data_IF_238311248758
#
_entry.id   IF_238311248758
#
_cell.length_a   1.000
_cell.length_b   1.000
_cell.length_c   1.000
_cell.angle_alpha   90.00
_cell.angle_beta   90.00
_cell.angle_gamma   90.00
#
_symmetry.space_group_name_H-M   'P 1'
#
loop_
_entity.id
_entity.type
_entity.pdbx_description
1 polymer ?
#
# COMPACT_ATOMS: atom_id res chain seq x y z
N UNK A 1 3.82 -46.26 14.56
CA UNK A 1 4.34 -44.41 14.26
C UNK A 1 4.48 -44.17 13.29
N UNK A 2 3.25 -43.04 13.14
CA UNK A 2 3.32 -42.36 11.68
C UNK A 2 4.89 -41.24 12.07
N UNK A 3 6.03 -40.57 10.81
CA UNK A 3 6.17 -39.18 10.91
C UNK A 3 5.30 -38.02 10.50
N UNK A 4 5.93 -36.85 11.46
CA UNK A 4 5.27 -35.72 11.01
C UNK A 4 5.57 -35.37 9.55
N UNK A 5 4.41 -35.37 8.40
CA UNK A 5 4.36 -34.87 7.15
C UNK A 5 5.23 -33.05 7.36
N UNK A 6 5.44 -33.19 5.97
CA UNK A 6 6.07 -31.65 5.55
C UNK A 6 5.45 -30.71 6.10
N UNK A 7 4.18 -30.58 5.60
CA UNK A 7 3.36 -29.35 6.18
C UNK A 7 2.96 -28.87 7.27
N UNK A 8 3.12 -29.65 8.20
CA UNK A 8 3.45 -29.33 9.56
C UNK A 8 4.55 -29.01 10.28
N UNK A 9 5.29 -29.64 9.31
CA UNK A 9 7.00 -29.20 9.87
C UNK A 9 7.12 -28.18 9.51
N UNK A 10 6.49 -26.94 8.39
CA UNK A 10 6.57 -25.32 7.90
C UNK A 10 6.12 -24.74 8.98
N UNK A 11 5.04 -25.04 9.83
CA UNK A 11 4.92 -23.94 10.69
C UNK A 11 5.81 -24.02 12.15
N UNK A 12 6.80 -24.80 12.38
CA UNK A 12 7.66 -25.01 13.66
C UNK A 12 8.66 -23.68 13.65
N UNK A 13 8.85 -22.81 11.94
CA UNK A 13 9.90 -22.14 12.13
C UNK A 13 10.87 -21.97 12.21
N UNK A 14 11.57 -23.44 11.87
CA UNK A 14 13.15 -23.48 11.64
C UNK A 14 13.80 -23.36 10.30
N UNK A 15 14.18 -24.45 9.37
CA UNK A 15 14.43 -24.03 8.13
C UNK A 15 14.05 -23.35 6.94
N UNK A 16 12.35 -23.31 7.39
CA UNK A 16 11.60 -22.48 6.37
C UNK A 16 11.05 -20.95 6.95
N UNK A 17 11.67 -20.64 7.56
CA UNK A 17 11.49 -19.08 7.97
C UNK A 17 11.79 -18.24 6.42
N UNK A 18 10.95 -17.47 5.95
CA UNK A 18 11.33 -16.43 5.22
C UNK A 18 12.90 -15.97 4.95
N UNK A 19 13.80 -15.93 4.15
CA UNK A 19 14.85 -15.07 3.93
C UNK A 19 14.66 -13.71 3.55
N UNK A 20 15.09 -13.47 4.62
CA UNK A 20 15.06 -11.84 4.65
C UNK A 20 16.31 -10.92 5.01
N UNK A 21 17.18 -11.43 4.60
CA UNK A 21 18.84 -10.31 4.80
C UNK A 21 18.75 -9.80 3.57
N UNK A 22 18.20 -9.72 2.54
CA UNK A 22 18.26 -8.86 1.86
C UNK A 22 17.59 -7.94 1.62
N UNK A 23 16.19 -8.45 1.91
CA UNK A 23 14.95 -7.44 1.64
C UNK A 23 15.02 -6.13 2.29
N UNK A 24 14.97 -4.74 1.30
CA UNK A 24 15.43 -3.36 1.70
C UNK A 24 14.09 -2.59 2.71
N UNK A 25 13.12 -3.67 2.93
CA UNK A 25 12.42 -3.44 4.63
C UNK A 25 11.15 -3.36 4.00
N UNK A 26 9.54 -3.29 4.93
CA UNK A 26 8.38 -3.97 4.90
C UNK A 26 7.96 -2.47 4.16
N UNK A 27 7.47 -2.77 2.74
CA UNK A 27 6.79 -1.68 2.09
C UNK A 27 5.42 -1.82 2.49
N UNK A 28 5.02 -0.23 3.03
CA UNK A 28 3.88 0.28 3.43
C UNK A 28 3.36 1.73 3.27
N UNK A 29 2.07 2.12 3.22
CA UNK A 29 2.02 3.44 3.03
C UNK A 29 2.84 3.64 4.39
N UNK A 30 2.32 5.34 4.24
CA UNK A 30 2.30 6.56 5.30
C UNK A 30 1.34 6.06 6.64
N UNK A 31 1.88 6.20 7.57
CA UNK A 31 0.87 6.23 8.66
C UNK A 31 0.09 7.55 8.76
N UNK A 32 -1.36 7.04 8.99
CA UNK A 32 -2.65 8.02 9.38
C UNK A 32 -2.23 9.29 9.78
N UNK A 33 -2.08 10.60 9.54
CA UNK A 33 -1.88 11.69 10.45
C UNK A 33 -2.95 12.71 10.48
N UNK A 34 -2.81 13.68 11.57
CA UNK A 34 -3.74 14.71 11.03
C UNK A 34 -3.46 15.80 9.63
N UNK A 35 -2.20 15.41 9.15
CA UNK A 35 -2.12 16.44 8.08
C UNK A 35 -2.70 15.20 6.71
N UNK A 36 -2.74 14.20 6.57
CA UNK A 36 -3.39 13.38 5.85
C UNK A 36 -4.65 13.14 5.62
N UNK A 37 -5.36 13.38 7.40
CA UNK A 37 -7.03 13.30 7.34
C UNK A 37 -7.61 14.73 6.55
N UNK A 38 -6.81 15.67 7.22
CA UNK A 38 -7.76 16.43 6.91
C UNK A 38 -7.04 17.93 5.98
N UNK A 39 -6.07 17.19 5.09
CA UNK A 39 -5.22 17.75 4.13
C UNK A 39 -4.50 16.65 3.21
N UNK A 40 -3.56 17.25 2.90
CA UNK A 40 -2.36 16.41 2.00
C UNK A 40 -1.21 17.10 2.55
N UNK A 41 -0.03 15.51 2.02
CA UNK A 41 1.13 15.76 2.22
C UNK A 41 2.26 15.69 1.15
N UNK A 42 2.72 16.58 0.70
CA UNK A 42 3.88 16.34 -0.45
C UNK A 42 5.12 15.28 0.05
N UNK A 43 5.36 14.17 -0.84
CA UNK A 43 6.64 13.91 -0.86
C UNK A 43 7.41 13.62 -2.42
N UNK A 44 8.63 13.38 -2.07
CA UNK A 44 9.00 13.42 -3.32
C UNK A 44 9.83 11.82 -3.59
N UNK A 45 9.84 11.24 -4.51
CA UNK A 45 9.83 10.25 -5.72
C UNK A 45 11.99 9.81 -5.43
N UNK A 46 12.29 9.51 -4.18
CA UNK A 46 13.65 9.39 -4.12
C UNK A 46 14.51 8.81 -5.01
N UNK A 47 13.97 7.56 -5.20
CA UNK A 47 14.75 6.76 -5.44
C UNK A 47 13.69 5.53 -6.31
N UNK A 48 13.72 4.31 -6.94
CA UNK A 48 13.05 3.10 -7.25
C UNK A 48 14.19 1.87 -7.49
N UNK A 49 13.41 1.06 -6.44
CA UNK A 49 14.51 0.14 -5.77
C UNK A 49 13.78 -0.94 -6.22
N UNK A 50 14.87 -1.78 -6.42
CA UNK A 50 14.50 -3.84 -6.40
C UNK A 50 14.07 -4.58 -4.77
N UNK A 51 13.31 -5.64 -4.21
CA UNK A 51 13.57 -5.52 -3.08
C UNK A 51 13.41 -7.07 -3.79
N UNK A 52 14.68 -7.70 -3.27
CA UNK A 52 14.45 -9.48 -3.37
C UNK A 52 13.79 -10.36 -3.01
N UNK A 53 12.74 -11.19 -3.29
CA UNK A 53 11.51 -11.66 -3.45
C UNK A 53 10.56 -11.22 -3.19
N UNK A 54 10.56 -9.87 -3.86
CA UNK A 54 9.22 -9.37 -4.39
C UNK A 54 9.01 -9.37 -5.33
N UNK A 55 8.29 -9.40 -6.59
CA UNK A 55 7.98 -9.37 -8.13
C UNK A 55 8.10 -7.34 -8.25
N UNK A 56 7.18 -6.72 -7.06
CA UNK A 56 6.62 -5.21 -7.55
C UNK A 56 7.91 -4.64 -7.14
N UNK A 57 8.44 -3.62 -7.73
CA UNK A 57 9.56 -2.72 -7.63
C UNK A 57 8.84 -1.66 -6.17
N UNK A 58 9.71 -1.02 -5.61
CA UNK A 58 9.42 -0.13 -4.01
C UNK A 58 10.15 1.11 -4.59
N UNK A 59 9.27 1.89 -4.21
CA UNK A 59 9.61 3.28 -4.52
C UNK A 59 9.66 3.97 -2.91
N UNK A 60 11.15 4.62 -3.18
CA UNK A 60 11.58 5.34 -1.56
C UNK A 60 11.05 7.03 -1.86
N UNK A 61 9.92 7.29 -1.05
CA UNK A 61 9.20 8.35 -0.71
C UNK A 61 9.67 9.30 0.33
N UNK A 62 10.41 10.24 0.31
CA UNK A 62 10.99 11.44 1.26
C UNK A 62 9.95 12.11 1.68
N UNK A 63 9.24 12.35 2.74
CA UNK A 63 8.63 13.41 3.33
C UNK A 63 9.29 14.29 4.63
N UNK A 64 8.57 15.33 4.04
CA UNK A 64 8.86 16.56 5.54
C UNK A 64 7.95 16.20 6.65
N UNK A 65 8.30 16.05 7.77
CA UNK A 65 7.85 15.37 9.19
C UNK A 65 6.84 17.01 9.05
N UNK A 66 5.45 16.70 9.27
CA UNK A 66 4.38 17.55 9.34
C UNK A 66 5.14 18.36 11.16
N UNK A 67 4.94 17.70 12.23
CA UNK A 67 5.58 17.98 13.62
C UNK A 67 6.90 18.34 13.89
N UNK A 68 8.51 17.77 13.13
CA UNK A 68 9.16 17.99 13.69
C UNK A 68 10.28 18.16 12.37
N UNK A 69 11.14 19.58 12.97
CA UNK A 69 12.63 19.38 11.65
C UNK A 69 13.15 18.40 11.13
N UNK A 70 12.41 17.19 10.23
CA UNK A 70 13.41 16.08 9.76
C UNK A 70 12.39 15.68 8.35
N UNK A 71 13.04 15.06 7.89
CA UNK A 71 12.54 13.94 6.68
C UNK A 71 12.19 12.47 7.53
N UNK A 72 11.62 12.48 6.65
CA UNK A 72 11.19 10.71 6.41
C UNK A 72 10.93 10.03 5.86
N UNK A 73 11.69 9.10 5.45
CA UNK A 73 11.37 8.35 4.19
C UNK A 73 10.56 6.78 4.32
N UNK A 74 9.62 6.76 3.13
CA UNK A 74 8.81 5.58 3.52
C UNK A 74 9.12 4.68 1.94
N UNK A 75 8.58 3.42 2.07
CA UNK A 75 9.04 2.41 1.33
C UNK A 75 7.34 1.92 0.86
N UNK A 76 7.06 2.82 -0.38
CA UNK A 76 5.68 2.42 -1.10
C UNK A 76 5.91 0.93 -2.13
N UNK A 77 5.01 0.87 -2.75
CA UNK A 77 5.14 -0.33 -3.70
C UNK A 77 4.72 0.63 -5.07
N UNK A 78 5.87 0.98 -6.00
CA UNK A 78 5.33 1.68 -6.64
C UNK A 78 4.39 1.13 -7.60
N UNK A 79 3.42 2.50 -8.07
CA UNK A 79 2.40 2.64 -9.09
C UNK A 79 3.26 2.49 -10.94
N UNK A 80 2.90 1.61 -11.40
CA UNK A 80 2.77 1.70 -12.58
C UNK A 80 3.05 3.12 -13.37
N UNK A 81 4.35 3.52 -13.64
CA UNK A 81 4.59 5.45 -14.72
C UNK A 81 4.42 6.22 -13.22
N UNK A 82 5.20 5.72 -12.18
CA UNK A 82 5.94 6.25 -11.44
C UNK A 82 7.32 6.68 -11.90
N UNK A 83 8.20 7.77 -11.27
CA UNK A 83 9.67 7.53 -11.57
C UNK A 83 10.60 8.45 -10.49
N UNK A 84 10.99 8.79 -11.01
CA UNK A 84 12.39 9.25 -9.88
C UNK A 84 12.06 10.98 -9.87
N UNK A 85 12.11 11.63 -8.69
CA UNK A 85 11.91 13.21 -8.68
C UNK A 85 10.07 13.43 -8.53
N UNK A 86 9.29 12.44 -9.20
CA UNK A 86 8.05 12.92 -9.18
C UNK A 86 7.43 13.09 -7.85
N UNK A 87 6.58 14.51 -7.99
CA UNK A 87 5.60 14.41 -6.45
C UNK A 87 4.38 13.41 -6.12
N UNK A 88 4.63 12.96 -5.01
CA UNK A 88 3.32 12.26 -4.50
C UNK A 88 2.73 12.86 -3.46
N UNK A 89 1.29 13.01 -3.22
CA UNK A 89 0.40 13.79 -2.84
C UNK A 89 0.08 12.64 -2.19
N UNK A 90 -0.11 12.86 -0.85
CA UNK A 90 -1.15 12.07 -0.16
C UNK A 90 -1.99 12.62 1.21
N UNK A 91 -3.27 12.33 0.90
CA UNK A 91 -4.22 12.76 1.90
C UNK A 91 -5.92 13.50 1.30
N UNK A 92 -6.42 13.16 1.94
CA UNK A 92 -8.20 13.62 1.66
C UNK A 92 -8.28 14.72 0.65
N UNK A 93 -7.41 15.78 0.66
CA UNK A 93 -7.48 16.97 -0.28
C UNK A 93 -6.53 16.79 -1.72
N UNK A 94 -5.52 15.67 -1.57
CA UNK A 94 -5.16 15.55 -3.06
C UNK A 94 -5.83 15.30 -4.43
N UNK A 95 -4.99 15.34 -5.21
CA UNK A 95 -5.75 15.22 -6.83
C UNK A 95 -5.70 13.83 -6.65
N UNK A 96 -6.45 12.93 -7.99
CA UNK A 96 -6.69 12.07 -8.23
C UNK A 96 -5.75 11.77 -9.40
N UNK A 97 -4.06 11.44 -8.89
CA UNK A 97 -3.21 11.47 -10.34
C UNK A 97 -2.35 9.85 -9.67
N UNK A 98 -1.79 9.56 -10.96
CA UNK A 98 -1.25 8.15 -10.54
C UNK A 98 0.06 8.27 -9.38
N UNK A 99 0.04 7.23 -8.56
CA UNK A 99 1.04 7.08 -7.13
C UNK A 99 0.58 8.25 -6.52
N UNK A 100 -0.27 8.74 -6.37
CA UNK A 100 -0.45 9.62 -5.17
C UNK A 100 -1.66 8.95 -4.28
N UNK A 101 -1.71 8.79 -3.16
CA UNK A 101 -2.32 8.42 -1.93
C UNK A 101 -3.80 9.17 -1.43
N UNK A 102 -4.92 8.44 -1.85
CA UNK A 102 -6.40 9.17 -1.36
C UNK A 102 -6.95 8.04 -0.84
N UNK A 103 -8.06 8.78 0.50
CA UNK A 103 -9.39 7.76 0.94
C UNK A 103 -10.04 7.36 -0.41
N UNK A 104 -10.41 5.99 -0.22
CA UNK A 104 -11.49 5.10 -1.49
C UNK A 104 -12.37 6.10 -1.52
N UNK A 105 -13.29 6.63 -0.33
CA UNK A 105 -14.11 7.38 -1.03
C UNK A 105 -14.40 8.98 -1.33
N UNK A 106 -13.51 9.14 -1.84
CA UNK A 106 -13.22 10.58 -2.32
C UNK A 106 -12.74 9.92 -3.93
N UNK A 107 -12.83 8.75 -4.62
CA UNK A 107 -12.07 8.56 -5.59
C UNK A 107 -13.57 8.15 -6.51
N UNK A 108 -13.80 8.73 -7.74
CA UNK A 108 -15.05 8.35 -8.46
C UNK A 108 -14.49 6.56 -8.58
N UNK A 109 -16.17 5.98 -9.05
CA UNK A 109 -16.14 4.99 -9.04
C UNK A 109 -15.03 4.24 -10.32
N UNK A 110 -15.40 3.34 -10.57
CA UNK A 110 -14.59 2.34 -11.85
C UNK A 110 -12.86 2.97 -11.70
N UNK A 111 -12.36 3.61 -10.46
CA UNK A 111 -11.13 3.87 -10.35
C UNK A 111 -10.13 2.88 -10.05
N UNK A 112 -8.92 2.71 -11.01
CA UNK A 112 -7.79 1.45 -10.73
C UNK A 112 -7.36 2.43 -9.39
N UNK A 113 -7.03 0.93 -8.40
CA UNK A 113 -6.38 1.46 -7.16
C UNK A 113 -5.34 0.50 -7.43
N UNK A 114 -4.24 0.46 -6.26
CA UNK A 114 -3.69 -0.50 -5.84
C UNK A 114 -2.72 -0.46 -4.55
N UNK A 115 -2.42 -1.30 -3.55
CA UNK A 115 -2.14 -1.23 -1.73
C UNK A 115 -2.81 -0.73 -1.08
N UNK A 116 -4.01 -1.60 -1.21
CA UNK A 116 -5.52 -0.52 -0.59
C UNK A 116 -5.64 -1.39 0.26
N UNK A 117 -5.87 -0.70 1.95
CA UNK A 117 -5.59 -0.95 3.32
C UNK A 117 -7.13 -1.80 3.32
N UNK A 118 -7.13 -2.53 4.42
CA UNK A 118 -8.52 -3.61 4.77
C UNK A 118 -9.29 -2.75 5.93
N UNK A 119 -8.66 -2.33 6.91
CA UNK A 119 -8.77 -1.16 8.06
C UNK A 119 -8.15 0.00 7.62
N UNK A 120 -9.37 0.86 8.24
CA UNK A 120 -8.60 2.70 7.60
C UNK A 120 -6.85 2.38 8.84
N UNK A 121 -5.69 2.88 8.34
CA UNK A 121 -4.49 2.93 8.85
C UNK A 121 -4.03 1.64 9.20
N UNK A 122 -4.73 0.56 8.10
CA UNK A 122 -3.32 -0.77 8.03
C UNK A 122 -2.54 -0.46 7.46
N UNK A 123 -1.79 1.10 6.89
CA UNK A 123 -1.30 0.94 6.02
C UNK A 123 -0.51 -0.09 4.39
N UNK A 124 -1.81 -0.52 4.08
CA UNK A 124 -1.66 -1.05 2.86
C UNK A 124 -1.66 -2.45 2.85
N UNK A 125 -2.56 -3.26 2.72
CA UNK A 125 -2.72 -4.87 2.77
C UNK A 125 -2.95 -5.82 1.81
N UNK A 126 -4.34 -4.95 0.95
CA UNK A 126 -4.74 -5.41 -0.63
C UNK A 126 -4.03 -4.94 -1.97
N UNK A 127 -3.87 -5.59 -2.73
CA UNK A 127 -3.64 -5.45 -4.17
C UNK A 127 -1.95 -4.95 -4.29
N UNK A 128 -1.27 -5.69 -3.85
CA UNK A 128 0.26 -5.75 -3.60
C UNK A 128 1.53 -6.34 -4.27
N UNK A 129 1.00 -7.24 -4.99
CA UNK A 129 1.73 -7.96 -6.10
C UNK A 129 1.85 -7.53 -7.63
N UNK A 130 3.05 -8.33 -7.98
CA UNK A 130 3.37 -7.36 -9.34
C UNK A 130 1.67 -7.05 -10.59
N UNK A 131 1.44 -6.37 -10.80
CA UNK A 131 0.60 -6.11 -12.09
C UNK A 131 -0.69 -6.21 -11.04
N UNK A 132 -1.17 -6.19 -9.84
CA UNK A 132 -2.49 -6.49 -9.04
C UNK A 132 -3.04 -5.11 -8.51
N UNK A 133 -4.23 -5.12 -9.21
CA UNK A 133 -5.04 -4.06 -9.20
C UNK A 133 -6.22 -4.46 -8.23
N UNK A 134 -7.25 -3.08 -7.60
CA UNK A 134 -8.50 -3.45 -7.21
C UNK A 134 -9.29 -2.23 -8.06
N UNK A 135 -10.32 -2.31 -8.00
CA UNK A 135 -11.73 -1.68 -8.66
C UNK A 135 -12.15 -1.23 -7.59
N UNK A 136 -13.05 0.47 -7.82
CA UNK A 136 -13.76 0.82 -6.94
C UNK A 136 -14.98 0.63 -7.87
N UNK A 137 -15.57 -0.05 -7.25
CA UNK A 137 -17.58 -0.16 -7.49
C UNK A 137 -18.15 0.52 -7.47
N UNK A 138 -18.51 1.03 -6.44
CA UNK A 138 -19.69 1.79 -5.54
C UNK A 138 -19.41 2.12 -3.84
N UNK A 139 -20.06 3.49 -4.19
CA UNK A 139 -19.91 4.50 -2.82
C UNK A 139 -21.46 3.85 -2.01
N UNK A 140 -21.31 3.90 -0.79
CA UNK A 140 -22.87 4.18 -0.20
C UNK A 140 -22.80 5.08 1.34
N UNK A 141 -23.15 6.40 0.60
CA UNK A 141 -23.11 7.34 1.71
C UNK A 141 -23.40 7.76 2.46
N UNK A 142 -24.60 6.36 3.11
CA UNK A 142 -25.44 6.83 4.52
C UNK A 142 -24.12 5.73 5.31
N UNK A 143 -23.81 4.66 5.09
CA UNK A 143 -22.64 3.57 5.63
C UNK A 143 -21.36 4.10 5.46
N UNK A 144 -21.25 5.15 4.79
CA UNK A 144 -19.49 5.99 4.48
C UNK A 144 -18.48 4.44 4.10
N UNK A 145 -19.11 3.49 3.67
CA UNK A 145 -18.13 2.12 2.86
C UNK A 145 -18.42 2.21 1.80
N UNK A 146 -17.45 2.14 1.11
CA UNK A 146 -16.83 1.66 -0.12
C UNK A 146 -16.95 0.47 -0.66
N UNK A 147 -17.02 -0.21 -1.91
CA UNK A 147 -17.13 -1.63 -2.46
C UNK A 147 -15.86 -1.55 -3.25
N UNK A 148 -14.83 -2.25 -3.14
CA UNK A 148 -14.29 -2.34 -4.20
C UNK A 148 -13.76 -4.04 -4.35
N UNK A 149 -13.57 -4.12 -6.16
CA UNK A 149 -13.67 -5.19 -6.20
C UNK A 149 -11.62 -5.95 -6.67
N UNK A 150 -11.39 -6.83 -6.06
CA UNK A 150 -10.07 -7.35 -6.03
C UNK A 150 -9.61 -8.39 -7.35
N UNK A 151 -8.63 -8.80 -7.84
CA UNK A 151 -8.32 -9.11 -8.98
C UNK A 151 -8.35 -10.59 -8.99
N UNK A 152 -8.82 -11.28 -7.77
CA UNK A 152 -9.29 -12.49 -7.40
C UNK A 152 -10.69 -12.90 -8.10
N UNK A 153 -11.53 -11.87 -8.36
CA UNK A 153 -13.36 -11.86 -8.26
C UNK A 153 -13.48 -11.74 -7.05
N UNK A 154 -13.00 -11.56 -5.89
CA UNK A 154 -13.71 -11.41 -4.73
C UNK A 154 -13.98 -10.12 -4.50
N UNK A 155 -15.37 -9.83 -4.00
CA UNK A 155 -15.87 -8.80 -2.85
C UNK A 155 -15.23 -8.21 -2.35
N UNK A 156 -14.55 -7.31 -1.84
CA UNK A 156 -14.39 -6.73 -0.83
C UNK A 156 -15.14 -5.81 -0.26
N UNK A 157 -15.54 -5.56 1.26
CA UNK A 157 -16.49 -4.82 2.06
C UNK A 157 -15.77 -4.40 2.81
N UNK A 158 -14.87 -3.18 3.41
CA UNK A 158 -14.53 -3.03 4.47
C UNK A 158 -15.61 -2.34 5.38
N UNK A 159 -15.40 -2.57 6.87
CA UNK A 159 -15.96 -2.40 7.86
C UNK A 159 -16.38 -1.14 7.76
#
# INVERSE_FOLDING_TARGET
MGRVIRGQRKGAGSVFKAHVKHRKGAAKLRHIDFAERNGYIKGIVKDIIHDPGRGAPLAKVAFRDPYRFKKRTELFIAAEGIHTGQFIYCGKKAQLNIGNVLPVGTMPEGTIICCLEEKPGDRGKLARASGNYATVISHNPETKKSRSRCRCGCWWRPY
#
